data_IF_141833152821
#
_entry.id   IF_141833152821
#
_cell.length_a   1.000
_cell.length_b   1.000
_cell.length_c   1.000
_cell.angle_alpha   90.00
_cell.angle_beta   90.00
_cell.angle_gamma   90.00
#
_symmetry.space_group_name_H-M   'P 1'
#
loop_
_entity.id
_entity.type
_entity.pdbx_description
1 polymer ?
#
# COMPACT_ATOMS: atom_id res chain seq x y z
N UNK A 1 10.21 -13.96 5.68
CA UNK A 1 9.99 -12.93 6.18
C UNK A 1 8.65 -13.31 5.92
N UNK A 2 7.21 -13.34 6.04
CA UNK A 2 5.84 -13.78 6.23
C UNK A 2 4.90 -12.52 5.60
N UNK A 3 4.00 -12.95 4.50
CA UNK A 3 3.60 -11.86 4.13
C UNK A 3 2.21 -12.35 4.27
N UNK A 4 0.98 -11.79 4.56
CA UNK A 4 -0.37 -12.13 5.38
C UNK A 4 -1.43 -10.86 5.14
N UNK A 5 -2.36 -11.23 4.53
CA UNK A 5 -3.56 -10.31 3.99
C UNK A 5 -4.44 -10.73 5.38
N UNK A 6 -4.83 -9.42 5.68
CA UNK A 6 -5.75 -9.18 6.63
C UNK A 6 -7.45 -8.80 5.97
N UNK A 7 -8.34 -9.61 6.91
CA UNK A 7 -10.26 -8.85 6.32
C UNK A 7 -10.41 -7.58 7.29
N UNK A 8 -11.64 -7.17 7.08
CA UNK A 8 -11.86 -5.96 7.86
C UNK A 8 -12.28 -7.05 8.91
N UNK A 9 -12.65 -6.24 10.26
CA UNK A 9 -12.51 -6.91 12.15
C UNK A 9 -11.12 -7.74 12.61
N UNK A 10 -10.08 -7.57 11.76
CA UNK A 10 -9.01 -8.18 12.25
C UNK A 10 -8.37 -7.55 13.31
N UNK A 11 -8.09 -7.70 14.48
CA UNK A 11 -7.49 -6.89 15.63
C UNK A 11 -6.40 -6.46 15.18
N UNK A 12 -5.23 -7.11 14.40
CA UNK A 12 -4.11 -6.90 13.32
C UNK A 12 -4.08 -5.87 12.89
N UNK A 13 -4.74 -5.56 12.47
CA UNK A 13 -5.27 -3.89 11.56
C UNK A 13 -4.76 -2.87 12.61
N UNK A 14 -5.48 -2.96 13.35
CA UNK A 14 -4.82 -1.81 14.78
C UNK A 14 -3.65 -1.90 15.42
N UNK A 15 -3.71 -3.52 16.13
CA UNK A 15 -2.47 -3.37 16.41
C UNK A 15 -0.95 -3.31 15.94
N UNK A 16 -0.85 -4.21 14.72
CA UNK A 16 0.02 -4.08 13.89
C UNK A 16 0.55 -3.68 12.54
N UNK A 17 -0.47 -3.69 11.77
CA UNK A 17 -0.74 -3.00 10.50
C UNK A 17 -1.03 -0.97 10.91
N UNK A 18 -1.71 -0.69 11.58
CA UNK A 18 -1.79 0.78 11.49
C UNK A 18 -0.81 1.87 12.45
N UNK A 19 0.42 0.90 13.31
CA UNK A 19 1.67 1.91 13.59
C UNK A 19 2.64 2.03 12.54
N UNK A 20 2.47 0.73 11.82
CA UNK A 20 3.95 0.97 10.43
C UNK A 20 3.29 2.23 9.29
N UNK A 21 0.88 1.52 9.18
CA UNK A 21 0.65 2.73 7.88
C UNK A 21 0.60 3.91 8.46
N UNK A 22 0.62 4.71 9.85
CA UNK A 22 0.86 5.67 10.14
C UNK A 22 1.93 6.86 10.21
N UNK A 23 2.94 5.59 9.68
CA UNK A 23 4.13 6.41 9.35
C UNK A 23 4.46 7.09 7.85
N UNK A 24 3.18 6.34 7.52
CA UNK A 24 2.98 7.24 5.93
C UNK A 24 1.76 8.18 5.86
N UNK A 25 0.52 7.88 6.48
CA UNK A 25 -0.29 8.74 7.10
C UNK A 25 -0.40 9.17 8.06
N UNK A 26 0.01 9.67 8.84
CA UNK A 26 0.07 9.86 9.90
C UNK A 26 -1.72 10.42 10.46
N UNK A 27 -2.21 10.81 9.58
CA UNK A 27 -4.13 11.83 9.69
C UNK A 27 -4.50 10.64 10.62
N UNK A 28 -4.42 9.16 10.04
CA UNK A 28 -5.15 8.01 10.52
C UNK A 28 -5.37 7.27 11.61
N UNK A 29 -6.87 7.88 12.27
CA UNK A 29 -7.00 7.14 13.37
C UNK A 29 -7.12 5.48 13.14
N UNK A 30 -7.34 4.87 14.64
CA UNK A 30 -7.86 3.76 14.82
C UNK A 30 -9.08 3.52 13.90
N UNK A 31 -10.12 4.72 14.33
CA UNK A 31 -11.60 4.56 14.20
C UNK A 31 -11.59 4.49 12.34
N UNK A 32 -10.71 6.17 11.92
CA UNK A 32 -10.73 6.43 10.55
C UNK A 32 -10.41 5.10 9.84
N UNK A 33 -9.19 4.64 10.10
CA UNK A 33 -9.11 3.23 9.42
C UNK A 33 -10.40 2.40 8.73
N UNK A 34 -10.38 1.81 10.22
CA UNK A 34 -11.53 0.70 10.37
C UNK A 34 -12.78 1.26 9.36
N UNK A 35 -13.09 2.17 9.45
CA UNK A 35 -14.50 2.56 8.74
C UNK A 35 -13.91 2.84 6.87
N UNK A 36 -11.96 3.18 6.88
CA UNK A 36 -11.94 2.69 5.53
C UNK A 36 -12.16 1.84 4.85
N UNK A 37 -11.56 0.91 5.74
CA UNK A 37 -11.21 -0.67 5.09
C UNK A 37 -12.78 -1.44 5.09
N UNK A 38 -13.40 -0.75 5.94
CA UNK A 38 -14.80 -1.58 5.95
C UNK A 38 -15.88 -0.95 4.81
N UNK A 39 -15.71 0.40 4.37
CA UNK A 39 -16.25 0.62 3.22
C UNK A 39 -15.38 0.58 2.01
N UNK A 40 -13.77 0.68 1.93
CA UNK A 40 -13.17 0.32 1.01
C UNK A 40 -13.24 -1.03 0.70
N UNK A 41 -13.32 -2.09 1.24
CA UNK A 41 -13.06 -3.24 1.48
C UNK A 41 -14.07 -4.12 0.03
N UNK A 42 -14.87 -3.71 0.25
CA UNK A 42 -16.08 -3.93 -0.87
C UNK A 42 -16.61 -3.87 -2.40
N UNK A 43 -15.17 -2.28 -2.29
CA UNK A 43 -14.54 -1.95 -3.44
C UNK A 43 -13.54 -2.64 -3.85
N UNK A 44 -12.54 -3.30 -3.51
CA UNK A 44 -11.83 -4.32 -3.74
C UNK A 44 -10.48 -3.75 -3.34
N UNK A 45 -10.68 -2.66 -2.02
CA UNK A 45 -9.20 -2.12 -1.13
C UNK A 45 -8.95 -3.72 -0.23
N UNK A 46 -7.56 -3.68 -0.35
CA UNK A 46 -6.95 -4.84 0.33
C UNK A 46 -5.31 -4.07 1.06
N UNK A 47 -5.40 -5.33 2.13
CA UNK A 47 -4.27 -5.33 3.24
C UNK A 47 -3.39 -5.75 3.27
N UNK A 48 -1.98 -6.19 2.96
CA UNK A 48 -1.16 -6.98 3.03
C UNK A 48 -0.21 -6.26 4.38
N UNK A 49 0.78 -7.19 5.11
CA UNK A 49 1.30 -6.89 5.96
C UNK A 49 2.94 -8.37 6.03
N UNK A 50 4.01 -7.69 6.26
CA UNK A 50 5.07 -8.56 6.43
C UNK A 50 5.51 -8.19 7.96
N UNK A 51 6.09 -9.75 8.18
CA UNK A 51 6.17 -9.72 9.19
C UNK A 51 7.15 -10.65 8.93
N UNK A 52 8.62 -10.02 10.09
CA UNK A 52 9.51 -10.72 10.61
C UNK A 52 9.63 -12.02 10.95
N UNK A 53 10.99 -12.45 11.62
CA UNK A 53 11.44 -13.87 12.19
C UNK A 53 10.82 -14.07 13.83
N UNK A 54 10.90 -12.45 13.80
CA UNK A 54 10.19 -12.39 15.66
C UNK A 54 8.62 -12.18 16.17
N UNK A 55 7.86 -12.44 14.24
CA UNK A 55 6.31 -12.26 14.46
C UNK A 55 6.08 -10.37 14.10
N UNK A 56 7.03 -9.33 14.59
CA UNK A 56 7.05 -8.49 14.48
C UNK A 56 6.78 -7.75 12.79
N UNK A 57 5.61 -6.93 12.79
CA UNK A 57 4.97 -6.09 11.41
C UNK A 57 5.87 -5.04 11.11
N UNK A 58 6.63 -5.02 9.84
CA UNK A 58 7.77 -4.84 9.54
C UNK A 58 7.54 -3.82 8.04
N UNK A 59 6.09 -4.44 7.76
CA UNK A 59 6.12 -3.50 6.52
C UNK A 59 4.46 -3.66 6.06
N UNK A 60 3.74 -2.34 5.55
CA UNK A 60 2.11 -2.86 5.26
C UNK A 60 2.16 -2.32 3.27
N UNK A 61 1.23 -2.97 3.35
CA UNK A 61 1.05 -2.56 1.85
C UNK A 61 -1.22 -2.39 1.49
N UNK A 62 -1.47 -1.45 1.47
CA UNK A 62 -2.53 -1.27 0.98
C UNK A 62 -2.79 -1.11 -0.61
N UNK A 63 -3.49 -1.83 -1.18
CA UNK A 63 -4.16 -2.40 -2.70
C UNK A 63 -5.14 -2.51 -3.21
N UNK A 64 -5.42 -2.22 -4.48
CA UNK A 64 -6.67 -2.59 -5.25
C UNK A 64 -6.46 -3.49 -7.10
N UNK A 65 -7.53 -4.13 -6.77
CA UNK A 65 -7.24 -4.37 -8.34
C UNK A 65 -8.45 -3.59 -9.31
N UNK A 66 -7.90 -2.49 -10.07
CA UNK A 66 -8.79 -1.70 -11.13
C UNK A 66 -8.75 -2.08 -12.28
N UNK A 67 -10.20 -2.52 -12.47
CA UNK A 67 -10.39 -2.34 -13.93
C UNK A 67 -11.02 -1.20 -14.63
N UNK A 68 -9.98 -0.34 -15.70
CA UNK A 68 -10.13 0.84 -16.68
C UNK A 68 -10.09 0.32 -18.23
N UNK A 69 -10.30 1.37 -18.63
CA UNK A 69 -9.88 1.11 -20.04
C UNK A 69 -8.50 1.64 -20.34
N UNK A 70 -7.90 1.95 -19.66
CA UNK A 70 -6.14 2.63 -19.70
C UNK A 70 -5.24 1.14 -19.94
N UNK A 71 -5.62 0.58 -18.62
CA UNK A 71 -5.03 -0.55 -18.21
C UNK A 71 -5.58 -2.02 -18.24
N UNK A 72 -6.58 -1.90 -18.61
CA UNK A 72 -8.04 -2.98 -18.94
C UNK A 72 -8.17 -3.65 -17.13
N UNK A 73 -6.83 -4.18 -16.98
CA UNK A 73 -7.10 -4.75 -15.21
C UNK A 73 -5.65 -4.73 -14.72
N UNK A 74 -5.43 -4.17 -14.07
CA UNK A 74 -4.18 -3.68 -12.65
C UNK A 74 -4.28 -4.20 -11.18
N UNK A 75 -3.19 -4.13 -10.56
CA UNK A 75 -3.16 -4.27 -9.39
C UNK A 75 -2.58 -2.51 -9.34
N UNK A 76 -3.80 -1.93 -8.34
CA UNK A 76 -2.72 -0.27 -7.65
C UNK A 76 -2.55 -0.71 -6.29
N UNK A 77 -1.45 -0.04 -6.12
CA UNK A 77 -0.76 0.08 -4.89
C UNK A 77 -1.03 1.15 -4.14
N UNK A 78 -2.01 1.41 -3.10
CA UNK A 78 -2.39 2.86 -2.69
C UNK A 78 -1.30 3.35 -1.35
N UNK A 79 -0.38 2.23 -0.80
CA UNK A 79 -0.28 2.42 0.63
C UNK A 79 0.80 1.49 0.39
N UNK A 80 2.66 2.28 0.25
CA UNK A 80 3.68 0.91 0.66
C UNK A 80 4.37 1.79 1.70
N UNK A 81 4.55 0.54 2.84
CA UNK A 81 5.25 1.71 4.05
C UNK A 81 6.45 0.42 4.59
N UNK A 82 7.45 0.46 4.54
CA UNK A 82 8.33 -0.09 5.69
C UNK A 82 8.54 0.76 6.82
N UNK A 83 8.35 -0.11 8.39
CA UNK A 83 8.76 0.13 9.24
C UNK A 83 10.23 1.46 9.51
N UNK A 84 10.51 2.62 9.75
CA UNK A 84 11.13 3.34 10.09
C UNK A 84 12.40 1.98 10.33
N UNK A 85 12.29 1.57 11.66
CA UNK A 85 13.27 0.73 12.09
C UNK A 85 13.82 -0.49 11.48
N UNK A 86 13.13 -1.01 10.36
CA UNK A 86 13.25 -2.40 9.87
C UNK A 86 13.87 -1.53 8.14
N UNK A 87 14.50 -0.82 7.89
CA UNK A 87 14.41 -0.25 6.75
C UNK A 87 16.13 -0.64 6.27
N UNK A 88 16.06 -1.09 4.88
CA UNK A 88 17.26 -1.94 4.16
C UNK A 88 17.45 -3.28 4.85
N UNK A 89 16.74 -3.51 4.97
CA UNK A 89 16.03 -5.36 5.13
C UNK A 89 15.29 -5.82 4.12
N UNK A 90 15.14 -5.66 3.10
CA UNK A 90 14.62 -5.76 1.29
C UNK A 90 12.98 -6.24 2.09
N UNK A 91 12.22 -5.42 3.38
CA UNK A 91 10.73 -5.42 3.42
C UNK A 91 9.80 -4.85 1.98
N UNK A 92 10.42 -3.99 1.50
CA UNK A 92 9.80 -2.75 0.61
C UNK A 92 9.75 -3.53 -1.09
N UNK A 93 11.01 -4.52 -1.02
CA UNK A 93 11.03 -5.43 -2.13
C UNK A 93 9.94 -6.46 -2.17
N UNK A 94 10.15 -7.49 -0.60
CA UNK A 94 9.30 -8.72 -0.68
C UNK A 94 7.84 -8.26 -0.73
N UNK A 95 7.53 -7.29 -0.17
CA UNK A 95 5.78 -6.44 0.02
C UNK A 95 5.87 -6.67 -1.96
N UNK A 96 6.76 -5.44 -2.82
CA UNK A 96 6.45 -5.49 -4.11
C UNK A 96 5.80 -7.10 -4.87
N UNK A 97 7.52 -7.46 -4.39
CA UNK A 97 7.46 -9.18 -4.96
C UNK A 97 5.84 -9.66 -4.66
N UNK A 98 5.74 -10.08 -3.84
CA UNK A 98 3.91 -10.60 -2.93
C UNK A 98 3.18 -9.79 -4.12
N UNK A 99 2.75 -8.93 -4.47
CA UNK A 99 2.03 -7.96 -4.86
C UNK A 99 1.75 -8.06 -6.15
N UNK A 100 2.77 -8.59 -7.02
CA UNK A 100 3.14 -8.76 -8.36
C UNK A 100 2.55 -9.96 -8.94
N UNK A 101 3.30 -11.01 -7.88
CA UNK A 101 2.60 -12.39 -7.79
C UNK A 101 1.04 -12.46 -7.72
N UNK A 102 0.46 -11.67 -6.95
CA UNK A 102 -0.81 -11.73 -6.29
C UNK A 102 -1.39 -10.76 -7.93
N UNK A 103 -1.01 -9.97 -8.42
CA UNK A 103 -1.19 -8.98 -9.45
C UNK A 103 -1.76 -10.36 -10.98
N UNK A 104 -0.81 -11.20 -11.06
CA UNK A 104 -0.39 -11.99 -12.02
C UNK A 104 -1.25 -13.24 -11.72
N UNK A 105 -1.71 -13.47 -10.77
CA UNK A 105 -2.46 -14.62 -10.34
C UNK A 105 -4.28 -13.68 -10.65
N UNK A 106 -4.15 -12.50 -10.31
CA UNK A 106 -5.53 -11.81 -10.48
C UNK A 106 -5.66 -11.81 -12.25
N UNK A 107 -5.27 -11.73 -13.10
CA UNK A 107 -4.68 -11.56 -14.88
C UNK A 107 -4.56 -9.99 -14.54
N UNK A 108 -4.07 -9.52 -14.32
CA UNK A 108 -3.72 -7.59 -13.74
C UNK A 108 -2.43 -7.79 -15.58
N UNK A 109 -2.79 -7.01 -16.05
CA UNK A 109 -1.87 -6.60 -17.64
C UNK A 109 -0.61 -5.52 -16.29
N UNK A 110 -1.35 -5.22 -15.76
CA UNK A 110 -0.01 -3.89 -15.17
C UNK A 110 -0.03 -3.48 -13.91
N UNK A 111 1.10 -3.40 -13.31
CA UNK A 111 0.95 -2.98 -12.22
C UNK A 111 1.84 -1.15 -11.46
N UNK A 112 0.47 -1.32 -11.28
CA UNK A 112 0.64 0.86 -10.81
C UNK A 112 0.67 1.26 -9.65
N UNK A 113 1.39 2.26 -8.77
CA UNK A 113 1.30 3.23 -8.31
C UNK A 113 1.69 4.52 -8.26
N UNK A 114 1.01 5.70 -7.66
CA UNK A 114 1.44 6.79 -7.12
C UNK A 114 1.86 6.80 -5.97
N UNK A 115 3.59 8.46 -6.45
CA UNK A 115 4.49 7.96 -5.15
C UNK A 115 4.45 9.96 -5.70
N UNK A 116 4.50 10.10 -3.93
CA UNK A 116 4.63 12.02 -4.11
C UNK A 116 5.82 12.33 -4.62
N UNK A 117 5.81 13.63 -5.16
CA UNK A 117 6.98 14.03 -5.90
C UNK A 117 8.14 14.18 -4.77
N UNK A 118 8.09 14.78 -3.48
CA UNK A 118 8.85 15.09 -2.44
C UNK A 118 10.05 14.18 -1.94
N UNK A 119 8.85 12.49 -2.27
CA UNK A 119 9.61 10.97 -1.63
C UNK A 119 10.21 10.22 -2.95
N UNK A 120 11.62 11.06 -3.09
CA UNK A 120 12.52 11.04 -3.67
C UNK A 120 13.66 9.63 -3.79
N UNK A 121 13.39 9.40 -2.26
CA UNK A 121 14.27 7.84 -1.99
C UNK A 121 13.16 6.97 -2.26
N UNK A 122 11.97 6.68 -2.14
CA UNK A 122 11.22 6.11 -2.58
C UNK A 122 10.92 6.24 -4.28
N UNK A 123 11.49 7.13 -5.04
CA UNK A 123 11.63 7.08 -6.14
C UNK A 123 12.79 6.04 -7.14
N UNK A 124 13.77 6.18 -6.24
CA UNK A 124 14.78 5.79 -6.40
C UNK A 124 14.82 3.93 -5.95
N UNK A 125 14.28 4.04 -5.00
CA UNK A 125 13.47 2.55 -4.88
C UNK A 125 12.51 2.04 -6.03
N UNK A 126 11.80 2.74 -6.65
CA UNK A 126 10.47 1.99 -7.60
C UNK A 126 11.54 2.40 -8.87
N UNK A 127 12.84 3.18 -9.65
CA UNK A 127 13.42 3.20 -9.95
C UNK A 127 14.39 1.85 -10.79
N UNK A 128 14.86 1.41 -9.37
CA UNK A 128 15.71 0.36 -9.24
C UNK A 128 14.78 -1.29 -9.44
N UNK A 129 13.90 -1.02 -8.69
CA UNK A 129 12.73 -2.49 -9.29
C UNK A 129 11.93 -2.27 -10.40
N UNK A 130 12.54 -1.26 -11.67
CA UNK A 130 12.61 -1.53 -12.40
C UNK A 130 11.16 -0.87 -13.10
N UNK A 131 10.55 0.35 -12.34
CA UNK A 131 9.38 1.00 -13.02
C UNK A 131 9.75 1.71 -13.47
N UNK A 132 8.07 2.59 -14.51
CA UNK A 132 8.67 3.73 -15.24
C UNK A 132 7.64 4.88 -14.80
N UNK A 133 8.30 5.97 -14.67
CA UNK A 133 7.13 6.93 -14.76
C UNK A 133 6.35 7.40 -15.78
N UNK A 134 5.03 7.23 -15.55
CA UNK A 134 4.67 7.19 -17.17
C UNK A 134 3.25 8.23 -17.13
N UNK A 135 2.86 8.92 -15.83
CA UNK A 135 1.73 9.71 -15.52
C UNK A 135 2.20 10.85 -14.52
N UNK A 136 1.49 12.28 -14.93
CA UNK A 136 1.48 12.70 -14.07
C UNK A 136 0.18 12.89 -13.31
N UNK A 137 -0.06 13.07 -12.08
CA UNK A 137 -1.35 13.02 -11.04
C UNK A 137 -1.62 14.10 -10.37
N UNK A 138 -2.83 14.46 -11.02
CA UNK A 138 -3.43 15.83 -10.97
C UNK A 138 -4.60 15.79 -9.74
N UNK A 139 -4.52 16.47 -8.62
CA UNK A 139 -5.46 16.72 -7.46
C UNK A 139 -5.82 17.99 -6.91
N UNK A 140 -7.55 18.15 -6.85
CA UNK A 140 -8.14 19.00 -6.47
C UNK A 140 -8.84 18.85 -5.15
N UNK A 141 -8.33 19.81 -3.90
CA UNK A 141 -9.28 19.69 -3.08
C UNK A 141 -10.83 19.98 -3.11
N UNK A 142 -11.69 19.32 -2.81
CA UNK A 142 -13.60 19.43 -3.12
C UNK A 142 -13.79 20.28 -2.20
N UNK A 143 -13.42 20.07 -1.11
CA UNK A 143 -13.41 20.73 0.31
C UNK A 143 -12.68 21.18 0.92
N UNK A 144 -12.93 22.90 1.36
CA UNK A 144 -11.76 23.78 1.79
C UNK A 144 -11.89 23.52 3.78
N UNK A 145 -10.53 23.00 3.99
CA UNK A 145 -10.72 22.73 5.33
C UNK A 145 -11.18 23.75 6.31
N UNK A 146 -11.70 22.82 7.45
CA UNK A 146 -12.28 23.97 8.59
C UNK A 146 -11.45 24.77 9.10
N UNK A 147 -11.56 25.89 9.04
CA UNK A 147 -10.60 26.71 9.70
C UNK A 147 -10.58 26.94 11.14
#
# INVERSE_FOLDING_TARGET
MKIIDLSPGDERLVTDFLPVLRQLRPHLTEESYQEVYAEGHGRGLRFSGAYDADGRCVGVAGWRIVVNTSTLRSLYVDDLVTDADARSGGVGKALLTYLQERAREEGCLEFTLDSGTHRTDAHRFYLRERMSIVAFHFSKPLQTPSA
#
